data_IF_914871616833
#
_entry.id   IF_914871616833
#
_cell.length_a   1.000
_cell.length_b   1.000
_cell.length_c   1.000
_cell.angle_alpha   90.00
_cell.angle_beta   90.00
_cell.angle_gamma   90.00
#
_symmetry.space_group_name_H-M   'P 1'
#
loop_
_entity.id
_entity.type
_entity.pdbx_description
1 polymer ?
#
# COMPACT_ATOMS: atom_id res chain seq x y z
N UNK A 1 7.85 33.58 -3.34
CA UNK A 1 7.61 31.86 -2.55
C UNK A 1 7.81 31.17 -3.91
N UNK A 2 8.95 30.09 -3.86
CA UNK A 2 9.08 29.08 -4.84
C UNK A 2 7.81 27.79 -4.35
N UNK A 3 7.16 27.74 -4.97
CA UNK A 3 6.32 26.55 -5.04
C UNK A 3 7.09 24.96 -5.49
N UNK A 4 7.79 25.21 -6.16
CA UNK A 4 8.54 23.94 -6.12
C UNK A 4 9.02 22.81 -5.36
N UNK A 5 8.93 22.50 -4.25
CA UNK A 5 8.47 21.56 -3.03
C UNK A 5 7.19 21.48 -3.27
N UNK A 6 6.22 22.21 -2.72
CA UNK A 6 4.63 21.75 -3.52
C UNK A 6 4.36 21.09 -4.87
N UNK A 7 5.08 21.33 -5.75
CA UNK A 7 5.08 20.38 -7.07
C UNK A 7 5.96 19.07 -6.75
N UNK A 8 7.39 19.00 -6.11
CA UNK A 8 7.84 17.36 -5.88
C UNK A 8 6.45 17.22 -4.55
N UNK A 9 6.21 17.42 -3.67
CA UNK A 9 4.91 16.54 -2.63
C UNK A 9 3.94 16.11 -3.46
N UNK A 10 3.10 16.62 -4.71
CA UNK A 10 2.22 16.41 -5.58
C UNK A 10 2.68 15.00 -6.57
N UNK A 11 3.75 15.38 -7.00
CA UNK A 11 4.38 14.31 -7.49
C UNK A 11 4.85 13.16 -7.32
N UNK A 12 5.20 13.09 -5.85
CA UNK A 12 5.82 11.56 -5.38
C UNK A 12 4.52 11.21 -4.66
N UNK A 13 3.21 11.81 -4.50
CA UNK A 13 2.08 11.34 -3.69
C UNK A 13 1.31 10.80 -5.26
N UNK A 14 1.28 11.66 -6.33
CA UNK A 14 0.86 10.91 -7.18
C UNK A 14 1.35 9.47 -7.92
N UNK A 15 2.99 9.62 -7.98
CA UNK A 15 3.56 8.12 -8.46
C UNK A 15 2.96 7.32 -6.89
N UNK A 16 2.95 7.31 -6.06
CA UNK A 16 2.84 6.35 -4.84
C UNK A 16 1.53 6.18 -5.26
N UNK A 17 0.35 6.92 -5.22
CA UNK A 17 -0.94 6.17 -5.55
C UNK A 17 -1.08 5.50 -6.58
N UNK A 18 -0.67 5.89 -7.81
CA UNK A 18 -0.85 5.19 -9.25
C UNK A 18 0.02 3.33 -9.06
N UNK A 19 1.25 4.14 -8.38
CA UNK A 19 1.63 2.82 -8.17
C UNK A 19 1.25 1.36 -6.99
N UNK A 20 0.51 1.81 -6.15
CA UNK A 20 -0.34 1.28 -5.49
C UNK A 20 -1.56 0.90 -6.38
N UNK A 21 -2.39 1.30 -6.74
CA UNK A 21 -3.12 1.29 -7.73
C UNK A 21 -2.97 -0.08 -8.60
N UNK A 22 -2.14 0.47 -9.30
CA UNK A 22 -1.82 -0.62 -10.39
C UNK A 22 -1.96 -2.10 -9.77
N UNK A 23 -0.50 -2.32 -8.60
CA UNK A 23 0.07 -3.23 -7.40
C UNK A 23 -1.32 -3.84 -6.94
N UNK A 24 -2.45 -3.12 -6.27
CA UNK A 24 -3.54 -4.14 -6.18
C UNK A 24 -4.21 -4.63 -7.34
N UNK A 25 -4.50 -4.19 -8.44
CA UNK A 25 -4.68 -4.76 -9.62
C UNK A 25 -4.21 -6.14 -10.18
N UNK A 26 -3.10 -5.84 -10.71
CA UNK A 26 -2.34 -6.67 -10.96
C UNK A 26 -2.30 -8.18 -9.53
N UNK A 27 -2.58 -7.79 -8.03
CA UNK A 27 -2.50 -8.56 -7.88
C UNK A 27 -3.69 -9.65 -7.55
N UNK A 28 -5.20 -8.49 -7.78
CA UNK A 28 -6.59 -8.99 -7.99
C UNK A 28 -6.48 -10.32 -8.91
N UNK A 29 -6.18 -9.39 -10.44
CA UNK A 29 -5.52 -10.26 -11.77
C UNK A 29 -5.38 -11.83 -11.83
N UNK A 30 -4.18 -11.83 -10.78
CA UNK A 30 -2.73 -12.72 -10.16
C UNK A 30 -3.88 -14.28 -9.11
N UNK A 31 -4.19 -13.62 -8.61
CA UNK A 31 -5.03 -14.11 -7.32
C UNK A 31 -6.40 -14.38 -8.22
N UNK A 32 -6.93 -14.32 -8.88
CA UNK A 32 -8.55 -15.09 -10.02
C UNK A 32 -7.29 -15.94 -10.94
N UNK A 33 -5.85 -15.62 -11.41
CA UNK A 33 -5.91 -16.95 -12.18
C UNK A 33 -5.55 -18.54 -11.42
N UNK A 34 -5.53 -19.50 -12.59
CA UNK A 34 -5.12 -20.44 -11.95
C UNK A 34 -4.05 -21.36 -10.99
N UNK A 35 -4.59 -21.53 -9.88
CA UNK A 35 -3.95 -21.61 -8.76
C UNK A 35 -2.35 -21.79 -8.53
N UNK A 36 -1.99 -23.29 -9.83
CA UNK A 36 -1.18 -23.79 -9.95
C UNK A 36 -0.02 -22.17 -10.35
N UNK A 37 -0.49 -21.20 -10.94
CA UNK A 37 0.04 -20.49 -11.63
C UNK A 37 0.55 -19.21 -10.56
N UNK A 38 -0.59 -18.93 -9.46
CA UNK A 38 -0.16 -17.91 -8.86
C UNK A 38 0.85 -17.53 -8.12
N UNK A 39 1.73 -18.32 -7.56
CA UNK A 39 3.59 -18.40 -6.90
C UNK A 39 3.73 -17.76 -7.90
N UNK A 40 4.03 -18.01 -9.52
CA UNK A 40 5.26 -17.22 -10.27
C UNK A 40 4.64 -15.93 -10.65
N UNK A 41 3.02 -15.65 -10.77
CA UNK A 41 2.54 -14.64 -11.07
C UNK A 41 2.98 -13.50 -9.88
N UNK A 42 2.89 -14.50 -8.46
CA UNK A 42 3.36 -12.95 -7.32
C UNK A 42 4.51 -13.03 -7.54
N UNK A 43 5.15 -13.72 -7.87
CA UNK A 43 7.03 -13.24 -7.95
C UNK A 43 7.41 -11.95 -8.69
N UNK A 44 6.41 -12.10 -9.98
CA UNK A 44 6.66 -11.55 -10.98
C UNK A 44 6.38 -9.77 -10.27
N UNK A 45 5.37 -10.27 -9.41
CA UNK A 45 5.30 -8.52 -8.96
C UNK A 45 5.45 -7.37 -7.73
N UNK A 46 6.72 -8.86 -7.90
CA UNK A 46 7.88 -8.47 -6.61
C UNK A 46 8.31 -6.71 -6.77
N UNK A 47 8.91 -6.74 -8.40
CA UNK A 47 9.54 -5.34 -8.64
C UNK A 47 8.27 -3.98 -8.09
N UNK A 48 6.95 -4.46 -8.62
CA UNK A 48 5.79 -3.59 -8.67
C UNK A 48 5.96 -2.99 -7.35
N UNK A 49 5.86 -3.85 -6.16
CA UNK A 49 5.87 -3.44 -4.94
C UNK A 49 7.10 -2.91 -4.15
N UNK A 50 8.19 -3.31 -4.55
CA UNK A 50 9.46 -2.87 -4.12
C UNK A 50 9.30 -0.90 -5.13
N UNK A 51 8.88 -0.73 -6.14
CA UNK A 51 8.78 0.19 -6.47
C UNK A 51 7.64 1.42 -6.13
N UNK A 52 6.33 0.58 -5.47
CA UNK A 52 5.40 1.49 -4.65
C UNK A 52 6.38 1.58 -3.71
N UNK A 53 7.28 0.92 -2.94
CA UNK A 53 7.86 1.03 -1.25
C UNK A 53 8.82 2.75 -1.73
N UNK A 54 9.33 2.61 -2.73
CA UNK A 54 10.14 3.15 -3.25
C UNK A 54 9.63 4.76 -3.61
N UNK A 55 8.78 4.99 -4.10
CA UNK A 55 7.56 6.06 -4.36
C UNK A 55 6.87 6.44 -2.90
N UNK A 56 6.31 5.61 -2.01
CA UNK A 56 6.18 6.04 -0.47
C UNK A 56 7.51 6.39 0.29
N UNK A 57 8.53 6.09 0.20
CA UNK A 57 9.35 6.61 0.87
C UNK A 57 9.85 7.87 -0.08
N UNK A 58 9.49 8.57 -0.68
CA UNK A 58 9.99 9.49 -1.54
C UNK A 58 9.16 10.92 -1.11
N UNK A 59 8.26 10.08 -1.02
CA UNK A 59 6.35 10.61 -0.73
C UNK A 59 6.71 11.48 0.88
N UNK A 60 7.32 10.33 1.78
CA UNK A 60 7.31 10.75 3.23
C UNK A 60 8.12 11.89 3.56
N UNK A 61 9.43 11.60 2.60
CA UNK A 61 10.41 13.04 2.67
C UNK A 61 9.87 14.27 1.92
N UNK A 62 9.45 14.29 0.84
CA UNK A 62 8.70 15.24 0.29
C UNK A 62 8.03 16.09 1.24
N UNK A 63 6.82 15.38 2.29
CA UNK A 63 6.04 15.87 3.28
C UNK A 63 6.52 16.53 4.30
N UNK A 64 7.68 15.43 4.89
CA UNK A 64 8.11 16.11 5.88
C UNK A 64 9.31 17.28 5.67
N UNK A 65 9.81 17.53 3.93
CA UNK A 65 10.22 18.60 4.05
C UNK A 65 9.46 19.70 3.78
N UNK A 66 8.09 19.69 2.95
CA UNK A 66 7.00 21.08 2.99
C UNK A 66 6.48 20.46 4.43
N UNK A 67 6.22 20.21 5.38
CA UNK A 67 5.82 20.21 6.69
C UNK A 67 7.08 21.13 7.37
N UNK A 68 8.13 20.74 7.28
CA UNK A 68 9.04 21.66 8.67
C UNK A 68 9.47 23.22 7.28
N UNK A 69 8.59 23.56 6.09
CA UNK A 69 9.01 24.87 5.52
C UNK A 69 7.71 25.83 6.20
N UNK A 70 6.53 25.18 5.97
CA UNK A 70 5.53 25.75 6.52
C UNK A 70 4.73 25.69 7.68
N UNK A 71 5.31 24.99 8.78
CA UNK A 71 4.47 24.52 10.06
C UNK A 71 5.37 24.44 11.28
N UNK A 72 5.18 24.84 12.52
CA UNK A 72 5.54 24.32 13.45
C UNK A 72 5.99 22.35 13.58
N UNK A 73 7.01 21.81 13.89
CA UNK A 73 6.82 20.49 14.18
C UNK A 73 6.09 19.89 15.23
N UNK A 74 4.94 20.37 15.48
CA UNK A 74 3.35 19.93 16.42
C UNK A 74 2.58 19.43 15.14
N UNK A 75 2.45 17.97 15.25
CA UNK A 75 1.41 17.67 14.25
C UNK A 75 1.68 16.19 13.68
N UNK A 76 3.13 16.48 13.47
CA UNK A 76 3.84 15.85 12.28
C UNK A 76 3.68 14.43 12.89
N UNK A 77 4.14 13.91 13.53
CA UNK A 77 3.86 12.67 14.20
C UNK A 77 2.72 12.17 14.25
N UNK A 78 1.50 12.49 14.04
CA UNK A 78 0.61 11.91 13.37
C UNK A 78 0.51 11.35 12.35
N UNK A 79 0.84 11.82 11.10
CA UNK A 79 1.10 11.51 9.70
C UNK A 79 2.19 10.87 9.74
N UNK A 80 3.30 10.64 10.59
CA UNK A 80 4.97 10.10 10.58
C UNK A 80 3.83 8.61 10.85
N UNK A 81 3.43 8.29 12.11
CA UNK A 81 3.49 7.19 12.32
C UNK A 81 2.19 6.67 11.29
N UNK A 82 1.17 7.39 10.24
CA UNK A 82 0.88 6.63 9.52
C UNK A 82 1.39 6.01 8.36
N UNK A 83 2.37 6.95 8.21
CA UNK A 83 2.95 6.71 6.71
C UNK A 83 3.81 5.33 7.32
N UNK A 84 4.54 5.79 8.42
CA UNK A 84 5.62 4.27 8.87
C UNK A 84 4.69 3.08 8.93
N UNK A 85 3.64 3.34 9.20
CA UNK A 85 2.62 1.82 9.41
C UNK A 85 2.42 1.73 7.84
N UNK A 86 2.35 2.43 7.04
CA UNK A 86 2.10 1.85 5.75
C UNK A 86 3.06 1.28 4.95
N UNK A 87 4.24 1.92 5.13
CA UNK A 87 5.40 1.51 4.99
C UNK A 87 6.09 -0.08 5.84
N UNK A 88 5.88 -0.12 6.94
CA UNK A 88 6.17 -1.50 7.11
C UNK A 88 5.24 -2.30 6.91
N UNK A 89 3.54 -1.88 6.82
CA UNK A 89 3.06 -3.33 5.43
C UNK A 89 3.16 -3.56 4.50
N UNK A 90 3.88 -2.66 3.84
CA UNK A 90 4.60 -2.55 2.12
C UNK A 90 5.92 -3.77 2.24
N UNK A 91 6.42 -3.37 2.98
CA UNK A 91 7.45 -4.24 3.63
C UNK A 91 7.37 -5.50 3.53
N UNK A 92 6.16 -5.86 4.39
CA UNK A 92 5.78 -7.15 5.11
C UNK A 92 4.65 -7.47 3.62
N UNK A 93 3.97 -6.86 2.90
CA UNK A 93 3.54 -7.66 1.61
C UNK A 93 4.41 -8.09 0.57
N UNK A 94 5.91 -7.44 0.48
CA UNK A 94 6.90 -8.23 -0.27
C UNK A 94 7.48 -8.98 0.56
N UNK A 95 7.57 -9.31 1.95
CA UNK A 95 8.22 -10.60 2.25
C UNK A 95 7.11 -11.54 2.00
N UNK A 96 5.74 -11.23 2.44
CA UNK A 96 4.93 -12.57 1.92
C UNK A 96 4.65 -12.93 0.23
N UNK A 97 4.90 -12.16 -0.40
CA UNK A 97 5.07 -12.45 -1.68
C UNK A 97 6.20 -13.32 -2.06
N UNK A 98 7.30 -13.25 -1.51
CA UNK A 98 8.51 -13.66 -1.87
C UNK A 98 8.27 -15.22 -1.33
N UNK A 99 7.73 -15.15 0.14
CA UNK A 99 7.45 -16.67 0.42
C UNK A 99 6.34 -17.77 -0.10
N UNK A 100 5.62 -16.69 -0.84
CA UNK A 100 4.53 -17.12 -1.52
C UNK A 100 4.97 -17.87 -3.23
N UNK A 101 5.98 -17.11 -3.60
CA UNK A 101 7.13 -17.25 -5.03
C UNK A 101 7.38 -18.35 -4.83
N UNK A 102 8.03 -18.53 -3.10
CA UNK A 102 8.76 -19.80 -3.35
C UNK A 102 8.28 -20.92 -2.81
N UNK A 103 6.60 -20.93 -2.51
CA UNK A 103 5.62 -22.07 -2.10
C UNK A 103 5.84 -22.23 -0.76
N UNK A 104 6.29 -21.51 0.16
CA UNK A 104 6.72 -21.99 1.32
C UNK A 104 5.22 -22.33 2.35
N UNK A 105 5.40 -23.79 3.07
CA UNK A 105 4.23 -24.08 3.63
C UNK A 105 3.25 -22.62 4.50
N UNK A 106 2.16 -22.54 4.33
CA UNK A 106 1.20 -22.05 4.66
C UNK A 106 1.37 -20.37 4.49
N UNK A 107 2.13 -20.16 3.18
CA UNK A 107 2.29 -18.65 2.85
C UNK A 107 1.10 -18.56 1.54
N UNK A 108 0.60 -17.96 1.73
CA UNK A 108 -0.65 -17.23 0.36
C UNK A 108 -1.39 -15.54 0.82
N UNK A 109 -2.69 -15.43 0.17
CA UNK A 109 -3.30 -14.53 -0.30
C UNK A 109 -4.46 -14.81 0.03
N UNK A 110 -4.77 -15.43 1.20
CA UNK A 110 -6.62 -16.02 1.40
C UNK A 110 -7.56 -14.98 1.99
N UNK A 111 -6.84 -13.23 2.38
CA UNK A 111 -7.91 -12.10 2.08
C UNK A 111 -7.95 -11.90 1.05
N UNK A 112 -7.88 -12.30 -0.24
CA UNK A 112 -7.98 -11.32 -1.38
C UNK A 112 -9.25 -12.67 -1.78
N UNK A 113 -10.01 -13.37 -1.17
CA UNK A 113 -10.68 -14.27 -1.90
C UNK A 113 -12.60 -13.26 -1.36
N UNK A 114 -11.90 -12.70 -0.09
CA UNK A 114 -12.87 -12.15 0.59
C UNK A 114 -13.23 -10.53 0.19
N UNK A 115 -12.11 -10.02 -0.70
CA UNK A 115 -12.32 -9.09 -1.31
C UNK A 115 -13.17 -9.26 -2.70
N UNK A 116 -12.80 -10.44 -3.13
CA UNK A 116 -13.77 -10.82 -4.84
C UNK A 116 -15.07 -11.20 -4.37
N UNK A 117 -15.58 -11.35 -2.99
CA UNK A 117 -16.80 -11.81 -2.76
C UNK A 117 -17.80 -10.25 -2.07
N UNK A 118 -16.66 -9.40 -1.80
CA UNK A 118 -17.49 -7.97 -1.38
C UNK A 118 -18.06 -7.27 -3.04
N UNK A 119 -17.70 -7.73 -3.79
CA UNK A 119 -17.83 -7.29 -5.26
C UNK A 119 -19.14 -7.76 -5.81
N UNK A 120 -19.76 -8.79 -5.25
CA UNK A 120 -20.73 -9.36 -6.00
C UNK A 120 -22.14 -8.84 -5.39
N UNK A 121 -22.38 -8.21 -4.68
CA UNK A 121 -23.61 -7.48 -4.33
C UNK A 121 -23.62 -6.64 -2.44
N UNK A 122 -22.51 -6.77 -2.02
CA UNK A 122 -22.65 -5.61 -1.07
C UNK A 122 -22.71 -4.61 -1.24
N UNK A 123 -23.95 -3.54 -0.64
CA UNK A 123 -24.14 -2.50 -0.28
C UNK A 123 -23.05 -2.02 -0.05
N UNK A 124 -21.64 -1.21 -0.88
CA UNK A 124 -20.76 0.00 -0.22
C UNK A 124 -21.29 1.41 0.58
N UNK A 125 -21.56 0.75 1.83
CA UNK A 125 -21.46 1.62 3.17
C UNK A 125 -20.20 1.53 3.66
N UNK A 126 -19.92 3.22 3.14
CA UNK A 126 -18.54 3.57 3.50
C UNK A 126 -18.60 3.08 5.04
N UNK A 127 -17.24 2.29 5.22
CA UNK A 127 -16.55 2.24 6.36
C UNK A 127 -16.82 3.17 7.24
N UNK A 128 -17.73 3.82 8.84
CA UNK A 128 -17.08 4.48 9.14
C UNK A 128 -15.90 4.82 9.47
N UNK A 129 -15.51 6.34 9.55
CA UNK A 129 -14.23 6.69 10.27
C UNK A 129 -13.61 5.35 11.51
N UNK A 130 -14.24 5.36 12.22
CA UNK A 130 -13.77 4.67 13.03
C UNK A 130 -13.58 3.16 12.61
N UNK A 131 -13.93 2.80 11.67
CA UNK A 131 -13.85 1.37 11.09
C UNK A 131 -12.45 1.36 10.43
N UNK A 132 -12.42 2.38 9.59
CA UNK A 132 -10.78 2.55 9.09
C UNK A 132 -9.53 2.97 10.14
N UNK A 133 -9.99 3.89 11.02
CA UNK A 133 -9.08 4.00 12.28
C UNK A 133 -8.72 2.42 13.33
N UNK A 134 -9.38 2.17 13.18
CA UNK A 134 -9.55 0.84 14.57
C UNK A 134 -9.43 -0.45 13.64
N UNK A 135 -9.75 -0.67 12.47
CA UNK A 135 -9.59 -2.32 11.93
C UNK A 135 -8.57 -2.75 12.27
N UNK A 136 -7.58 -2.38 12.15
CA UNK A 136 -5.92 -2.87 12.26
C UNK A 136 -5.51 -3.09 13.63
N UNK A 137 -6.24 -2.76 14.43
CA UNK A 137 -5.69 -2.56 16.29
C UNK A 137 -5.98 -4.32 16.92
N UNK A 138 -6.64 -4.85 16.40
CA UNK A 138 -7.54 -6.47 16.84
C UNK A 138 -7.25 -7.73 15.62
N UNK A 139 -6.20 -7.66 15.11
CA UNK A 139 -6.26 -8.83 14.94
C UNK A 139 -4.59 -9.66 14.54
#
# INVERSE_FOLDING_TARGET
KSYAGDFTLARSLTAAIETKMRLAERMIEAWQGAPARRPAAFGRLIPLAEEYLKHLKAFERAFRNMWHRHNKPFGLESTQIRLAGQRERTEELIRRMRAFADKEPGSGFPELDDLLEIREGVDMTFPSYRRIAYSNVNS
#
